data_IF_061803092878
#
_entry.id   IF_061803092878
#
_cell.length_a   1.000
_cell.length_b   1.000
_cell.length_c   1.000
_cell.angle_alpha   90.00
_cell.angle_beta   90.00
_cell.angle_gamma   90.00
#
_symmetry.space_group_name_H-M   'P 1'
#
loop_
_entity.id
_entity.type
_entity.pdbx_description
1 polymer ?
#
# COMPACT_ATOMS: atom_id res chain seq x y z
N UNK A 1 -19.51 -19.97 -16.48
CA UNK A 1 -20.05 -18.88 -16.54
C UNK A 1 -18.96 -19.08 -14.70
N UNK A 2 -18.59 -17.77 -14.04
CA UNK A 2 -17.86 -17.37 -13.17
C UNK A 2 -18.71 -17.72 -11.84
N UNK A 3 -18.67 -18.33 -10.82
CA UNK A 3 -19.16 -18.66 -9.72
C UNK A 3 -18.95 -18.27 -8.34
N UNK A 4 -17.83 -17.66 -8.47
CA UNK A 4 -16.84 -17.45 -7.39
C UNK A 4 -16.29 -15.80 -7.37
N UNK A 5 -16.51 -15.40 -6.05
CA UNK A 5 -15.11 -14.08 -6.08
C UNK A 5 -14.22 -14.49 -5.11
N UNK A 6 -13.47 -13.91 -5.17
CA UNK A 6 -12.08 -14.02 -3.99
C UNK A 6 -11.96 -12.74 -3.39
N UNK A 7 -11.87 -12.89 -2.13
CA UNK A 7 -11.21 -11.80 -1.28
C UNK A 7 -10.03 -11.96 -0.81
N UNK A 8 -9.07 -10.83 -0.93
CA UNK A 8 -7.66 -10.97 -0.36
C UNK A 8 -8.21 -10.09 0.80
N UNK A 9 -7.81 -10.36 2.10
CA UNK A 9 -7.26 -9.74 3.65
C UNK A 9 -6.28 -9.32 3.96
N UNK A 10 -5.49 -8.41 3.49
CA UNK A 10 -4.18 -8.37 3.75
C UNK A 10 -4.17 -7.62 5.08
N UNK A 11 -3.67 -7.97 6.01
CA UNK A 11 -3.49 -7.57 7.33
C UNK A 11 -2.40 -6.99 7.90
N UNK A 12 -2.21 -6.61 9.40
CA UNK A 12 -1.19 -6.40 9.94
C UNK A 12 -0.35 -7.13 10.34
N UNK A 13 -0.64 -8.72 10.45
CA UNK A 13 -0.55 -9.92 11.15
C UNK A 13 -0.47 -11.09 10.45
N UNK A 14 -1.59 -10.94 8.96
CA UNK A 14 -1.40 -11.83 8.36
C UNK A 14 -1.70 -12.30 7.06
N UNK A 15 -2.19 -12.46 5.65
CA UNK A 15 -2.68 -12.83 4.42
C UNK A 15 -3.80 -13.76 4.36
N UNK A 16 -5.01 -13.12 4.12
CA UNK A 16 -6.16 -14.59 4.39
C UNK A 16 -6.41 -13.79 2.79
N UNK A 17 -6.49 -15.03 2.21
CA UNK A 17 -8.03 -15.60 0.92
C UNK A 17 -9.20 -16.30 1.27
N UNK A 18 -10.34 -15.36 0.98
CA UNK A 18 -11.38 -16.25 1.16
C UNK A 18 -12.12 -16.45 -0.41
N UNK A 19 -12.61 -17.82 -0.53
CA UNK A 19 -13.64 -17.82 -1.63
C UNK A 19 -15.12 -17.56 -1.19
N UNK A 20 -15.93 -16.95 -2.15
CA UNK A 20 -17.39 -16.83 -1.97
C UNK A 20 -18.14 -17.08 -2.98
N UNK A 21 -19.16 -17.44 -2.72
CA UNK A 21 -20.00 -18.55 -3.74
C UNK A 21 -21.06 -17.46 -4.36
N UNK A 22 -21.60 -17.75 -5.25
CA UNK A 22 -22.92 -16.61 -5.77
C UNK A 22 -23.60 -16.24 -4.74
N UNK A 23 -24.21 -16.79 -3.81
CA UNK A 23 -24.99 -16.80 -2.53
C UNK A 23 -24.18 -15.75 -1.51
N UNK A 24 -22.78 -15.80 -1.83
CA UNK A 24 -22.18 -14.54 -0.77
C UNK A 24 -21.58 -15.51 0.65
N UNK A 25 -21.75 -16.91 0.34
CA UNK A 25 -21.51 -18.04 1.40
C UNK A 25 -19.88 -17.98 1.47
N UNK A 26 -18.81 -18.00 2.52
CA UNK A 26 -18.11 -18.35 2.63
C UNK A 26 -17.29 -20.35 1.92
N UNK A 27 -16.88 -20.45 0.72
CA UNK A 27 -16.76 -21.53 0.19
C UNK A 27 -15.52 -22.66 0.15
N UNK A 28 -14.42 -21.76 0.03
CA UNK A 28 -12.79 -21.64 0.99
C UNK A 28 -12.10 -20.81 1.77
N UNK A 29 -11.06 -20.81 2.37
CA UNK A 29 -10.39 -19.95 2.98
C UNK A 29 -8.87 -20.66 3.61
N UNK A 30 -8.18 -19.80 3.44
CA UNK A 30 -6.53 -20.07 3.65
C UNK A 30 -6.17 -19.03 4.07
N UNK A 31 -5.59 -18.72 5.38
CA UNK A 31 -4.41 -17.63 6.05
C UNK A 31 -2.93 -18.19 6.34
N UNK A 32 -2.17 -17.26 6.35
CA UNK A 32 -0.93 -17.56 6.86
C UNK A 32 -0.40 -15.85 7.48
N UNK A 33 0.13 -16.65 8.35
CA UNK A 33 1.50 -14.73 8.83
C UNK A 33 2.62 -14.99 8.22
N UNK A 34 2.60 -13.70 8.54
CA UNK A 34 4.09 -13.05 8.10
C UNK A 34 4.91 -12.54 9.23
N UNK A 35 6.45 -12.33 8.89
CA UNK A 35 7.19 -11.32 9.72
C UNK A 35 7.19 -10.71 10.17
N UNK A 36 6.78 -9.86 11.43
CA UNK A 36 7.08 -8.77 12.18
C UNK A 36 8.25 -8.31 12.50
N UNK A 37 9.23 -7.54 11.72
CA UNK A 37 9.96 -7.16 11.94
C UNK A 37 10.20 -5.14 12.28
N UNK A 38 11.40 -5.50 13.47
CA UNK A 38 11.41 -4.16 14.64
C UNK A 38 12.94 -3.74 14.91
N UNK A 39 13.39 -3.12 13.85
CA UNK A 39 15.03 -2.55 13.48
C UNK A 39 15.31 -1.84 14.58
N UNK A 40 14.18 -1.23 15.28
CA UNK A 40 14.98 0.16 16.25
C UNK A 40 13.87 0.19 17.40
N UNK A 41 13.49 0.53 18.38
CA UNK A 41 12.21 0.99 19.18
C UNK A 41 11.52 1.99 18.44
N UNK A 42 10.14 1.58 18.27
CA UNK A 42 9.01 2.42 17.38
C UNK A 42 9.28 2.58 15.83
N UNK A 43 10.24 1.27 15.74
CA UNK A 43 10.42 1.09 14.27
C UNK A 43 9.45 -0.54 13.85
N UNK A 44 8.80 -0.28 12.79
CA UNK A 44 7.99 -1.25 12.63
C UNK A 44 8.05 -1.65 10.81
N UNK A 45 8.19 -2.50 10.77
CA UNK A 45 9.01 -2.89 8.53
C UNK A 45 8.12 -4.30 8.63
N UNK A 46 7.74 -4.66 7.27
CA UNK A 46 7.30 -5.89 6.47
C UNK A 46 8.50 -6.03 5.56
N UNK A 47 8.72 -7.33 5.04
CA UNK A 47 9.11 -7.76 3.92
C UNK A 47 7.84 -7.59 2.83
N UNK A 48 8.45 -7.16 1.97
CA UNK A 48 6.96 -7.11 0.87
C UNK A 48 7.09 -7.97 -0.56
N UNK A 49 8.25 -8.71 -0.26
CA UNK A 49 8.61 -9.94 -0.83
C UNK A 49 7.76 -10.83 -0.23
N UNK A 50 7.73 -11.15 1.41
CA UNK A 50 7.14 -11.97 1.85
C UNK A 50 5.66 -12.14 1.43
N UNK A 51 4.85 -10.26 1.88
CA UNK A 51 3.20 -10.40 1.95
C UNK A 51 3.24 -11.12 0.29
N UNK A 52 4.04 -10.41 -0.65
CA UNK A 52 3.57 -11.25 -2.05
C UNK A 52 3.35 -12.71 -1.83
N UNK A 53 4.11 -13.09 -1.46
CA UNK A 53 4.19 -14.70 -1.17
C UNK A 53 3.13 -15.38 -0.98
N UNK A 54 2.85 -14.67 0.63
CA UNK A 54 1.70 -15.01 1.45
C UNK A 54 0.69 -14.73 1.02
N UNK A 55 0.59 -14.02 -0.08
CA UNK A 55 -0.80 -13.60 -0.75
C UNK A 55 -0.85 -14.67 -1.73
N UNK A 56 0.18 -15.02 -2.96
CA UNK A 56 -0.31 -16.35 -3.81
C UNK A 56 -0.47 -17.13 -2.93
N UNK A 57 0.81 -17.77 -1.99
CA UNK A 57 0.21 -18.95 -1.10
C UNK A 57 -1.02 -19.28 -0.72
N UNK A 58 -1.96 -18.31 -0.14
CA UNK A 58 -3.10 -18.41 0.77
C UNK A 58 -4.28 -18.44 -0.86
N UNK A 59 -4.09 -17.76 -1.96
CA UNK A 59 -4.97 -17.77 -2.96
C UNK A 59 -4.88 -19.21 -3.60
N UNK A 60 -3.34 -19.67 -4.06
CA UNK A 60 -3.36 -21.32 -4.15
C UNK A 60 -4.08 -22.43 -3.43
N UNK A 61 -3.67 -21.87 -1.99
CA UNK A 61 -4.07 -23.32 -0.85
C UNK A 61 -6.12 -23.13 -0.79
N UNK A 62 -6.78 -21.92 -0.71
CA UNK A 62 -7.81 -22.39 -0.76
C UNK A 62 -8.25 -22.20 -1.74
N UNK A 63 -8.13 -21.70 -3.45
CA UNK A 63 -8.55 -22.83 -4.62
C UNK A 63 -8.03 -24.18 -5.10
N UNK A 64 -7.32 -24.52 -4.23
CA UNK A 64 -6.91 -26.12 -3.76
C UNK A 64 -7.78 -26.90 -3.40
N UNK A 65 -8.64 -26.12 -1.94
CA UNK A 65 -9.50 -26.93 -1.23
C UNK A 65 -10.98 -27.46 -1.76
N UNK A 66 -10.77 -26.64 -3.08
CA UNK A 66 -12.19 -26.96 -3.80
C UNK A 66 -12.04 -27.07 -5.25
N UNK A 67 -10.92 -27.50 -5.43
CA UNK A 67 -10.51 -27.81 -6.93
C UNK A 67 -10.76 -26.68 -8.06
N UNK A 68 -10.39 -25.42 -7.73
CA UNK A 68 -10.83 -24.25 -8.65
C UNK A 68 -9.67 -23.96 -9.36
N UNK A 69 -10.19 -23.26 -10.62
CA UNK A 69 -9.24 -22.56 -11.56
C UNK A 69 -9.80 -21.07 -11.61
N UNK A 70 -8.46 -20.08 -11.89
CA UNK A 70 -8.47 -18.84 -11.66
C UNK A 70 -10.33 -18.14 -13.14
N UNK A 71 -10.38 -19.40 -13.41
CA UNK A 71 -12.07 -19.28 -14.87
C UNK A 71 -13.03 -19.25 -13.73
N UNK A 72 -12.80 -19.55 -12.84
CA UNK A 72 -13.61 -19.40 -11.99
C UNK A 72 -14.58 -18.71 -11.43
N UNK A 73 -13.34 -17.49 -10.88
CA UNK A 73 -13.75 -16.20 -10.64
C UNK A 73 -14.17 -15.35 -11.29
N UNK A 74 -15.74 -14.78 -11.16
CA UNK A 74 -15.87 -13.43 -11.89
C UNK A 74 -15.03 -12.19 -10.94
N UNK A 75 -14.20 -12.28 -10.33
CA UNK A 75 -13.47 -11.06 -9.69
C UNK A 75 -13.02 -11.29 -8.46
N UNK A 76 -11.34 -10.45 -8.30
CA UNK A 76 -10.95 -10.48 -7.20
C UNK A 76 -11.10 -9.35 -6.14
N UNK A 77 -11.76 -8.88 -4.95
CA UNK A 77 -11.23 -8.38 -4.51
C UNK A 77 -10.27 -7.49 -2.92
N UNK A 78 -9.48 -6.77 -2.81
CA UNK A 78 -8.72 -6.42 -1.97
C UNK A 78 -9.23 -5.72 -1.14
N UNK A 79 -8.54 -6.29 0.12
CA UNK A 79 -8.85 -4.92 1.24
C UNK A 79 -7.44 -5.57 2.01
N UNK A 80 -6.60 -4.67 2.71
CA UNK A 80 -5.72 -4.37 3.48
C UNK A 80 -5.27 -3.57 4.72
N UNK A 81 -4.28 -3.74 5.12
CA UNK A 81 -3.78 -2.77 6.58
C UNK A 81 -3.51 -1.09 5.87
N UNK A 82 -3.88 -0.42 5.64
CA UNK A 82 -3.96 0.93 5.05
C UNK A 82 -2.63 1.75 5.38
N UNK A 83 -1.74 2.64 5.48
CA UNK A 83 -0.96 3.71 5.37
C UNK A 83 -0.03 2.91 4.75
N UNK A 84 0.32 1.52 5.49
CA UNK A 84 1.71 0.91 5.29
C UNK A 84 1.69 0.80 3.72
N UNK A 85 3.25 1.62 3.84
CA UNK A 85 4.31 2.51 3.09
C UNK A 85 5.28 1.63 2.19
N UNK A 86 5.05 1.44 0.84
CA UNK A 86 5.82 0.43 -0.07
C UNK A 86 6.59 1.46 -1.16
N UNK A 87 7.65 0.96 -1.28
CA UNK A 87 8.37 2.00 -2.67
C UNK A 87 9.22 0.80 -3.49
N UNK A 88 8.38 0.87 -4.48
CA UNK A 88 9.85 -0.37 -5.62
C UNK A 88 10.22 0.59 -6.97
N UNK A 89 10.65 -0.26 -7.86
CA UNK A 89 11.54 0.04 -9.12
C UNK A 89 10.88 0.11 -9.79
N UNK A 90 10.03 0.38 -10.99
CA UNK A 90 8.80 -0.03 -11.82
C UNK A 90 9.62 -0.62 -13.11
N UNK A 91 10.89 -0.81 -12.98
CA UNK A 91 12.05 -1.44 -14.00
C UNK A 91 12.05 -3.24 -14.17
N UNK A 92 12.45 -2.97 -12.46
CA UNK A 92 13.40 -4.45 -12.22
C UNK A 92 12.27 -4.99 -10.59
N UNK A 93 10.85 -3.89 -10.47
CA UNK A 93 10.17 -4.68 -9.40
C UNK A 93 10.90 -4.71 -8.22
N UNK A 94 11.79 -4.65 -7.62
CA UNK A 94 12.62 -4.75 -6.42
C UNK A 94 12.20 -3.42 -5.83
N UNK A 95 11.93 -4.14 -4.28
CA UNK A 95 11.40 -2.70 -3.65
C UNK A 95 12.75 -1.94 -2.84
N UNK A 96 12.44 -0.68 -2.82
CA UNK A 96 14.05 -0.08 -2.66
C UNK A 96 14.25 -0.32 -0.87
N UNK A 97 13.33 -0.51 -0.04
CA UNK A 97 13.42 -1.19 1.64
C UNK A 97 11.93 -1.58 1.97
N UNK A 98 11.95 -2.30 3.10
CA UNK A 98 11.10 -2.57 3.73
C UNK A 98 9.96 -1.80 3.81
N UNK A 99 8.97 -2.84 3.91
CA UNK A 99 7.62 -1.57 3.98
C UNK A 99 7.04 -1.01 5.05
N UNK A 100 7.49 0.54 5.68
CA UNK A 100 7.22 1.15 6.71
C UNK A 100 5.86 0.95 6.87
N UNK A 101 5.69 0.37 8.02
CA UNK A 101 3.98 -0.28 8.91
C UNK A 101 3.54 1.15 9.17
N UNK A 102 2.00 1.25 9.16
CA UNK A 102 1.13 2.48 9.65
C UNK A 102 1.71 2.26 11.30
N UNK A 103 1.99 1.78 11.62
CA UNK A 103 2.10 1.86 13.69
C UNK A 103 3.77 2.08 13.52
N UNK A 104 4.90 2.66 12.52
CA UNK A 104 6.20 2.97 12.80
C UNK A 104 6.02 4.21 13.31
N UNK A 105 6.97 4.72 13.76
CA UNK A 105 7.08 6.18 14.52
C UNK A 105 8.13 6.96 14.17
N UNK A 106 8.96 6.19 13.48
CA UNK A 106 10.58 6.63 12.76
C UNK A 106 10.47 8.41 12.25
N UNK A 107 9.18 8.77 12.14
CA UNK A 107 9.00 10.22 11.15
C UNK A 107 8.41 11.38 12.66
N UNK A 108 8.23 10.72 13.60
CA UNK A 108 7.72 11.69 14.87
C UNK A 108 8.18 13.00 14.95
N UNK A 109 9.56 12.71 14.60
CA UNK A 109 10.50 14.75 14.66
C UNK A 109 10.12 15.52 13.46
N UNK A 110 10.09 14.77 12.53
CA UNK A 110 9.05 15.52 10.96
C UNK A 110 8.31 15.67 11.36
N UNK A 111 6.77 14.88 12.10
CA UNK A 111 5.89 15.77 12.20
C UNK A 111 5.71 16.73 13.14
N UNK A 112 6.39 16.58 14.24
CA UNK A 112 6.45 18.06 15.39
C UNK A 112 6.98 19.24 14.44
N UNK A 113 8.54 18.60 13.53
CA UNK A 113 8.69 20.10 12.87
C UNK A 113 7.37 20.71 11.76
N UNK A 114 6.67 19.99 11.00
CA UNK A 114 5.59 19.85 10.26
C UNK A 114 4.64 21.05 11.14
N UNK A 115 4.19 20.47 12.08
CA UNK A 115 3.58 20.89 13.30
C UNK A 115 4.02 21.92 13.65
N UNK A 116 4.79 22.75 14.31
CA UNK A 116 5.57 23.72 14.41
C UNK A 116 5.39 25.24 13.40
N UNK A 117 5.14 24.81 12.56
CA UNK A 117 4.62 26.16 10.68
C UNK A 117 2.91 25.96 10.34
N UNK A 118 2.00 26.05 11.28
CA UNK A 118 0.81 25.68 11.30
C UNK A 118 -0.05 24.78 12.11
N UNK A 119 0.69 24.37 12.91
CA UNK A 119 -0.54 23.53 13.82
C UNK A 119 -0.87 22.12 13.39
N UNK A 120 -0.76 21.15 14.27
CA UNK A 120 -1.14 19.90 13.82
C UNK A 120 -2.35 19.74 12.69
N UNK A 121 -3.02 20.31 12.79
CA UNK A 121 -4.62 20.26 11.71
C UNK A 121 -3.89 21.73 10.59
N UNK A 122 -2.84 21.88 10.01
CA UNK A 122 -2.35 22.52 8.73
C UNK A 122 -2.68 21.67 7.70
N UNK A 123 -3.42 20.87 7.70
CA UNK A 123 -3.66 20.08 6.31
C UNK A 123 -4.80 19.67 6.55
N UNK A 124 -5.79 19.23 7.53
CA UNK A 124 -7.13 18.87 7.67
C UNK A 124 -7.89 19.44 6.83
N UNK A 125 -7.70 20.56 5.93
CA UNK A 125 -9.21 21.09 5.37
C UNK A 125 -9.07 20.32 4.06
N UNK A 126 -7.70 19.88 3.75
CA UNK A 126 -7.62 19.23 2.19
C UNK A 126 -7.61 17.71 2.58
N UNK A 127 -7.04 17.35 4.07
CA UNK A 127 -7.15 15.59 3.94
C UNK A 127 -8.23 15.06 5.02
N UNK A 128 -8.55 16.14 5.62
CA UNK A 128 -9.36 15.80 6.93
C UNK A 128 -8.52 14.95 7.78
N UNK A 129 -7.60 15.13 8.00
CA UNK A 129 -6.43 14.57 8.98
C UNK A 129 -5.19 14.99 9.35
N UNK A 130 -5.26 15.07 10.68
CA UNK A 130 -3.94 15.52 11.75
C UNK A 130 -2.63 15.18 10.91
N UNK A 131 -1.76 16.03 11.17
CA UNK A 131 -0.54 15.44 11.12
C UNK A 131 -0.25 14.25 12.28
N UNK A 132 0.25 12.89 11.63
CA UNK A 132 0.73 11.89 12.29
C UNK A 132 1.57 11.24 11.77
N UNK A 133 2.77 10.24 12.65
CA UNK A 133 3.47 9.12 12.33
C UNK A 133 2.82 8.07 11.40
N UNK A 134 1.00 8.23 11.49
CA UNK A 134 0.22 7.07 11.05
C UNK A 134 0.11 6.86 9.75
N UNK A 135 0.45 8.12 8.77
CA UNK A 135 -0.15 8.46 7.35
C UNK A 135 1.42 8.49 6.88
N UNK A 136 1.05 7.75 5.19
CA UNK A 136 2.19 7.11 4.17
C UNK A 136 3.26 8.43 3.69
N UNK A 137 2.50 9.87 3.41
CA UNK A 137 3.20 11.15 3.55
C UNK A 137 4.52 11.73 3.62
N UNK A 138 4.70 11.24 4.85
CA UNK A 138 5.93 11.69 6.02
C UNK A 138 6.96 10.25 5.99
N UNK A 139 6.25 9.11 5.89
CA UNK A 139 7.00 7.80 5.42
C UNK A 139 7.63 7.57 3.91
N UNK A 140 7.05 7.66 2.81
CA UNK A 140 7.84 8.30 1.58
C UNK A 140 8.82 9.38 1.50
N UNK A 141 8.70 10.26 2.13
CA UNK A 141 9.70 11.22 2.35
C UNK A 141 11.24 11.19 3.02
N UNK A 142 10.89 10.10 4.22
CA UNK A 142 11.97 9.51 4.89
C UNK A 142 12.43 9.02 3.98
N UNK A 143 11.77 7.67 2.95
CA UNK A 143 12.65 6.64 2.04
C UNK A 143 13.18 7.62 1.24
N UNK A 144 12.44 8.34 0.44
CA UNK A 144 13.37 9.32 -0.59
C UNK A 144 14.50 10.12 0.02
N UNK A 145 14.23 10.68 1.18
CA UNK A 145 15.81 11.15 2.27
C UNK A 145 16.50 10.45 2.84
N UNK A 146 16.49 9.36 3.00
CA UNK A 146 17.22 8.81 3.57
C UNK A 146 17.60 7.60 2.81
N UNK A 147 17.30 6.76 2.14
CA UNK A 147 17.99 6.40 0.94
C UNK A 147 18.49 6.67 -0.31
N UNK A 148 19.75 6.00 -0.39
CA UNK A 148 21.38 7.25 -1.29
C UNK A 148 20.42 6.96 -2.74
N UNK A 149 20.23 7.82 -3.66
CA UNK A 149 19.58 7.52 -4.78
C UNK A 149 18.05 7.64 -5.10
N UNK A 150 17.47 7.36 -3.77
CA UNK A 150 16.17 7.37 -3.99
C UNK A 150 14.99 8.33 -4.62
N UNK A 151 15.68 9.71 -3.97
CA UNK A 151 14.93 10.73 -4.37
C UNK A 151 14.91 11.43 -6.10
N UNK A 152 16.32 10.90 -6.54
CA UNK A 152 16.83 11.38 -7.97
C UNK A 152 16.32 10.42 -8.96
N UNK A 153 16.17 9.28 -8.56
CA UNK A 153 14.86 7.64 -9.20
C UNK A 153 13.56 8.09 -9.48
N UNK A 154 12.98 9.18 -7.97
CA UNK A 154 11.75 8.89 -7.82
C UNK A 154 11.36 10.32 -8.70
N UNK A 155 12.17 11.04 -8.79
CA UNK A 155 12.43 12.17 -9.68
C UNK A 155 12.18 11.73 -11.45
N UNK A 156 12.93 11.06 -11.76
CA UNK A 156 13.14 10.62 -12.95
C UNK A 156 11.78 9.36 -13.25
N UNK A 157 11.22 9.53 -12.07
CA UNK A 157 9.70 8.51 -13.13
C UNK A 157 10.02 6.90 -13.00
N UNK A 158 11.67 6.59 -12.15
CA UNK A 158 11.83 5.26 -12.47
C UNK A 158 10.90 4.66 -10.89
N UNK A 159 10.65 5.41 -10.14
CA UNK A 159 10.42 4.26 -9.14
C UNK A 159 8.18 4.79 -9.02
N UNK A 160 8.04 3.80 -8.23
CA UNK A 160 6.59 3.91 -7.86
C UNK A 160 6.35 3.45 -5.99
N UNK A 161 4.74 4.60 -5.59
CA UNK A 161 4.76 4.11 -4.64
C UNK A 161 3.06 3.21 -4.16
N UNK A 162 2.88 2.83 -3.44
CA UNK A 162 2.04 2.16 -3.08
C UNK A 162 1.96 1.71 -2.02
N UNK A 163 0.92 1.86 -1.27
CA UNK A 163 0.13 1.15 0.06
C UNK A 163 -0.01 -0.33 -0.92
N UNK A 164 -0.56 -1.65 0.59
CA UNK A 164 -0.71 -2.62 -0.07
C UNK A 164 -1.06 -2.83 -1.01
N UNK A 165 -2.64 -2.40 -1.39
CA UNK A 165 -3.64 -2.61 -2.21
C UNK A 165 -3.01 -2.47 -3.63
N UNK A 166 -2.13 -1.38 -3.49
CA UNK A 166 -1.74 -1.07 -4.94
C UNK A 166 -0.88 -1.54 -5.40
N UNK A 167 0.25 -1.91 -4.38
CA UNK A 167 1.96 -3.27 -4.62
C UNK A 167 1.01 -4.63 -5.07
N UNK A 168 -0.12 -4.95 -4.25
CA UNK A 168 -1.00 -6.21 -4.45
C UNK A 168 -1.35 -6.11 -5.68
N UNK A 169 -2.24 -4.98 -6.44
CA UNK A 169 -3.09 -5.07 -7.49
C UNK A 169 -1.59 -4.98 -8.80
N UNK A 170 -0.34 -4.43 -8.64
CA UNK A 170 0.53 -4.36 -9.56
C UNK A 170 1.21 -5.42 -9.51
N UNK A 171 1.36 -6.43 -8.66
CA UNK A 171 2.22 -7.61 -8.86
C UNK A 171 0.85 -8.52 -9.71
N UNK A 172 -0.25 -8.67 -8.94
CA UNK A 172 -1.38 -9.73 -9.60
C UNK A 172 -1.30 -9.36 -11.32
N UNK A 173 -1.60 -7.83 -11.77
CA UNK A 173 -1.66 -7.60 -13.31
C UNK A 173 -0.71 -7.50 -13.97
N UNK A 174 0.53 -8.46 -13.08
CA UNK A 174 1.94 -8.14 -14.40
C UNK A 174 2.95 -7.92 -13.44
N UNK A 175 3.13 -6.96 -12.93
CA UNK A 175 4.17 -6.61 -12.64
C UNK A 175 4.94 -5.99 -13.53
N UNK A 176 6.41 -5.99 -13.61
CA UNK A 176 7.60 -5.42 -14.09
C UNK A 176 6.54 -5.77 -16.13
N UNK A 177 5.56 -6.64 -16.29
CA UNK A 177 5.49 -6.95 -17.60
C UNK A 177 4.15 -6.29 -17.70
N UNK A 178 3.72 -5.27 -17.38
CA UNK A 178 2.58 -4.51 -17.52
C UNK A 178 1.53 -4.18 -16.71
N UNK A 179 2.17 -4.48 -15.21
CA UNK A 179 0.87 -4.46 -13.91
C UNK A 179 0.93 -3.26 -14.09
N UNK A 180 -0.63 -3.00 -13.27
CA UNK A 180 -1.59 -2.04 -13.72
C UNK A 180 -1.26 -1.01 -11.99
N UNK A 181 -0.66 0.80 -11.79
CA UNK A 181 -0.10 1.06 -11.16
C UNK A 181 -1.78 1.91 -10.27
N UNK A 182 -2.38 1.50 -9.39
CA UNK A 182 -3.55 2.63 -9.31
C UNK A 182 -3.65 1.76 -7.76
N UNK A 183 -4.68 2.93 -7.32
CA UNK A 183 -5.26 2.94 -5.98
C UNK A 183 -6.59 3.41 -5.85
N UNK A 184 -6.97 2.76 -4.57
CA UNK A 184 -8.79 3.97 -4.41
C UNK A 184 -8.79 4.90 -3.70
N UNK A 185 -9.88 5.39 -3.59
CA UNK A 185 -10.26 6.33 -2.77
C UNK A 185 -10.28 6.13 -1.29
N UNK A 186 -9.87 4.75 -0.82
CA UNK A 186 -10.38 5.13 0.64
C UNK A 186 -8.51 4.54 0.96
N UNK A 187 -8.15 4.05 0.39
CA UNK A 187 -6.40 3.99 0.80
C UNK A 187 -6.33 5.41 0.02
N UNK A 188 -6.14 6.05 -0.74
CA UNK A 188 -5.26 7.51 -0.78
C UNK A 188 -5.99 8.21 -0.20
N UNK A 189 -6.75 8.08 0.36
CA UNK A 189 -7.40 9.30 1.38
C UNK A 189 -6.65 9.08 2.74
N UNK A 190 -5.82 8.22 2.87
CA UNK A 190 -5.40 7.63 4.37
C UNK A 190 -3.57 8.06 4.12
N UNK A 191 -3.07 8.80 2.77
CA UNK A 191 -2.06 9.09 2.44
C UNK A 191 -1.32 10.73 3.06
N UNK A 192 -2.32 11.44 3.30
CA UNK A 192 -1.85 12.78 3.57
C UNK A 192 -1.97 13.91 1.91
N UNK A 193 -1.96 12.65 1.18
CA UNK A 193 -1.59 13.76 0.13
C UNK A 193 -2.95 13.57 -1.12
N UNK A 194 -3.98 12.64 -0.79
CA UNK A 194 -5.38 12.79 -1.63
C UNK A 194 -6.12 14.30 -1.33
N UNK A 195 -6.62 15.21 -1.77
CA UNK A 195 -7.73 16.40 -1.62
C UNK A 195 -8.95 15.57 -1.40
N UNK A 196 -10.28 15.49 -0.41
CA UNK A 196 -11.16 15.13 -0.30
C UNK A 196 -12.80 15.84 -1.00
N UNK A 197 -12.38 16.82 -1.28
CA UNK A 197 -13.08 17.58 -2.37
C UNK A 197 -12.75 17.01 -3.44
N UNK A 198 -11.63 17.34 -3.98
CA UNK A 198 -11.56 16.23 -5.77
C UNK A 198 -11.01 15.24 -5.81
N UNK A 199 -11.27 14.22 -4.79
CA UNK A 199 -10.61 13.01 -4.55
C UNK A 199 -9.28 12.79 -5.88
N UNK A 200 -8.36 13.76 -6.00
CA UNK A 200 -7.21 13.25 -6.41
C UNK A 200 -5.88 14.04 -5.95
N UNK A 201 -4.98 13.80 -6.06
CA UNK A 201 -3.24 14.04 -5.19
C UNK A 201 -3.47 15.54 -5.48
N UNK A 202 -3.42 15.96 -4.50
CA UNK A 202 -3.76 17.69 -4.12
C UNK A 202 -1.76 17.99 -4.20
N UNK A 203 -1.86 18.95 -5.74
CA UNK A 203 -0.12 19.48 -5.97
C UNK A 203 0.34 20.23 -4.50
N UNK A 204 -0.49 21.01 -3.64
CA UNK A 204 -0.13 21.95 -2.50
C UNK A 204 0.80 20.87 -1.55
N UNK A 205 -0.02 19.93 -1.25
CA UNK A 205 0.96 18.82 -0.43
C UNK A 205 1.93 17.66 -0.74
N UNK A 206 1.76 17.78 -1.93
CA UNK A 206 2.87 17.07 -2.75
C UNK A 206 3.98 18.21 -3.00
N UNK A 207 4.13 19.27 -2.93
CA UNK A 207 5.04 19.98 -2.72
C UNK A 207 5.12 20.37 -1.27
N UNK A 208 4.57 20.74 -0.41
CA UNK A 208 4.46 20.37 1.03
C UNK A 208 5.54 19.38 1.76
N UNK A 209 4.93 18.50 1.24
CA UNK A 209 5.94 17.20 1.71
C UNK A 209 6.85 16.76 0.33
N UNK A 210 7.44 17.33 -0.27
CA UNK A 210 8.35 17.00 -1.37
C UNK A 210 8.32 15.53 -2.02
N UNK A 211 7.19 15.64 -2.45
CA UNK A 211 7.00 14.41 -3.20
C UNK A 211 6.63 14.27 -4.52
N UNK A 212 7.66 13.75 -5.60
CA UNK A 212 7.58 14.30 -6.75
C UNK A 212 6.13 12.91 -7.16
N UNK A 213 5.07 13.67 -8.02
CA UNK A 213 3.81 13.39 -8.53
C UNK A 213 3.90 12.05 -9.33
N UNK A 214 5.08 11.51 -9.96
CA UNK A 214 5.47 10.65 -11.02
C UNK A 214 5.25 9.32 -9.82
N UNK A 215 5.72 9.40 -8.53
CA UNK A 215 5.63 8.16 -7.64
C UNK A 215 4.56 7.53 -7.46
N UNK A 216 3.66 8.41 -7.57
CA UNK A 216 2.08 7.94 -7.31
C UNK A 216 1.29 7.30 -8.07
N UNK A 217 0.48 6.22 -7.50
CA UNK A 217 -0.34 5.90 -8.81
C UNK A 217 -1.59 6.58 -9.60
N UNK A 218 -2.62 5.81 -10.04
CA UNK A 218 -3.60 6.66 -10.39
C UNK A 218 -4.58 6.09 -9.63
N UNK A 219 -5.43 7.45 -9.16
CA UNK A 219 -6.88 6.96 -8.17
C UNK A 219 -8.13 6.42 -9.11
N UNK A 220 -8.47 5.45 -8.76
CA UNK A 220 -9.46 4.74 -9.54
C UNK A 220 -11.19 4.34 -8.53
#
# INVERSE_FOLDING_TARGET
MSNYIGAIDQGTTSTRFIVFDRFGRVSAIAQKEHEQIFPKPGWVEHDPDEIWRRTTEVIEEAMQQKSLQPKDFAAIGITNQRETTIVWNRKSGHTIYNAIVWQDTRVESDVASFAAHGGQDRFRNQTGLPLATYFSALKIRWLLDNLRGARELAEAGELAFGNIDTYLVWKLTGGVNGGIHVTDVTNASRTQLMNLETLAWDTDLLKAFNIPASLLPKIV
#
